data_IF_185031682723
#
_entry.id   IF_185031682723
#
_cell.length_a   1.000
_cell.length_b   1.000
_cell.length_c   1.000
_cell.angle_alpha   90.00
_cell.angle_beta   90.00
_cell.angle_gamma   90.00
#
_symmetry.space_group_name_H-M   'P 1'
#
loop_
_entity.id
_entity.type
_entity.pdbx_description
1 polymer ?
#
# COMPACT_ATOMS: atom_id res chain seq x y z
N UNK A 1 63.62 77.00 5.76
CA UNK A 1 64.14 77.51 7.13
C UNK A 1 62.36 77.02 7.52
N UNK A 2 62.72 76.59 8.72
CA UNK A 2 61.90 76.26 10.24
C UNK A 2 60.51 75.72 10.03
N UNK A 3 60.09 74.49 10.15
CA UNK A 3 59.92 74.40 11.96
C UNK A 3 58.35 73.58 12.09
N UNK A 4 57.64 73.20 12.66
CA UNK A 4 57.16 72.35 14.02
C UNK A 4 55.50 72.57 13.57
N UNK A 5 54.84 71.89 14.23
CA UNK A 5 53.47 71.25 14.74
C UNK A 5 52.49 70.10 13.71
N UNK A 6 52.17 69.21 14.07
CA UNK A 6 51.52 68.66 15.26
C UNK A 6 50.00 69.01 15.12
N UNK A 7 48.43 68.02 15.55
CA UNK A 7 47.38 67.04 15.51
C UNK A 7 47.01 66.32 14.98
N UNK A 8 46.69 65.24 14.78
CA UNK A 8 45.88 64.59 15.64
C UNK A 8 44.60 64.46 15.78
N UNK A 9 44.16 63.21 15.82
CA UNK A 9 42.39 62.67 15.17
C UNK A 9 41.43 62.54 13.84
N UNK A 10 40.99 62.09 13.35
CA UNK A 10 40.10 61.00 13.51
C UNK A 10 39.95 60.11 12.57
N UNK A 11 40.30 58.57 13.09
CA UNK A 11 40.07 57.52 12.22
C UNK A 11 38.72 57.01 12.58
N UNK A 12 37.46 57.32 12.02
CA UNK A 12 36.46 56.86 11.61
C UNK A 12 36.09 55.81 11.37
N UNK A 13 36.24 54.20 12.14
CA UNK A 13 35.89 52.86 11.38
C UNK A 13 34.17 53.01 11.19
N UNK A 14 33.98 53.09 10.42
CA UNK A 14 32.64 52.62 9.75
C UNK A 14 32.19 50.86 9.92
N UNK A 15 32.17 50.32 11.30
CA UNK A 15 31.89 48.96 11.15
C UNK A 15 30.37 48.96 10.45
N UNK A 16 30.20 48.33 9.38
CA UNK A 16 28.99 48.15 8.71
C UNK A 16 28.49 46.67 8.96
N UNK A 17 27.20 46.87 9.54
CA UNK A 17 26.54 45.64 10.48
C UNK A 17 25.98 44.59 8.90
N UNK A 18 27.50 43.46 9.05
CA UNK A 18 26.39 41.81 8.25
C UNK A 18 25.10 41.55 8.85
N UNK A 19 24.24 41.56 7.98
CA UNK A 19 22.87 40.95 8.14
C UNK A 19 23.60 38.99 8.32
N UNK A 20 23.17 39.03 9.92
CA UNK A 20 22.93 37.80 10.04
C UNK A 20 21.96 37.06 9.69
N UNK A 21 22.28 36.13 8.70
CA UNK A 21 21.37 35.25 7.95
C UNK A 21 20.95 33.91 8.97
N UNK A 22 19.83 34.61 10.10
CA UNK A 22 19.35 33.30 10.11
C UNK A 22 18.86 32.07 9.76
N UNK A 23 19.88 30.93 9.90
CA UNK A 23 19.33 29.28 8.93
C UNK A 23 18.19 29.25 10.03
N UNK A 24 17.14 29.21 9.51
CA UNK A 24 15.90 28.51 9.51
C UNK A 24 16.41 27.13 9.81
N UNK A 25 16.73 26.87 10.89
CA UNK A 25 16.53 25.15 11.32
C UNK A 25 15.19 24.63 10.71
N UNK A 26 15.18 23.42 9.77
CA UNK A 26 13.93 22.86 9.28
C UNK A 26 13.73 22.04 10.36
N UNK A 27 12.61 22.33 11.37
CA UNK A 27 12.26 21.08 11.91
C UNK A 27 11.94 20.30 11.51
N UNK A 28 12.84 19.18 11.37
CA UNK A 28 12.63 17.82 10.82
C UNK A 28 11.34 17.19 11.51
N UNK A 29 10.18 17.05 11.21
CA UNK A 29 9.07 16.53 11.73
C UNK A 29 9.22 14.70 11.56
N UNK A 30 9.31 14.60 12.89
CA UNK A 30 9.50 13.63 13.46
C UNK A 30 8.51 12.49 12.89
N UNK A 31 9.42 11.90 12.01
CA UNK A 31 8.07 10.79 11.41
C UNK A 31 7.10 9.50 12.61
N UNK A 32 5.76 9.60 12.27
CA UNK A 32 4.89 9.21 13.94
C UNK A 32 4.43 7.79 13.34
N UNK A 33 4.88 7.05 14.29
CA UNK A 33 4.13 5.61 14.83
C UNK A 33 2.34 5.89 14.46
N UNK A 34 1.48 5.07 13.41
CA UNK A 34 0.47 4.65 13.07
C UNK A 34 -0.42 3.88 13.58
N UNK A 35 0.86 2.44 13.40
CA UNK A 35 -0.06 0.77 14.54
C UNK A 35 1.31 0.65 14.15
N UNK A 36 1.32 -0.86 15.38
CA UNK A 36 2.45 -1.58 15.90
C UNK A 36 1.09 -2.91 15.58
N UNK A 37 2.25 -3.82 14.71
CA UNK A 37 1.82 -4.68 14.51
C UNK A 37 2.75 -6.19 14.92
N UNK A 38 2.88 -6.82 15.99
CA UNK A 38 3.44 -7.76 16.15
C UNK A 38 4.98 -6.72 16.78
N UNK A 39 6.23 -7.44 16.01
CA UNK A 39 7.45 -6.69 16.28
C UNK A 39 7.76 -5.47 15.52
N UNK A 40 7.00 -5.20 14.64
CA UNK A 40 7.40 -4.30 13.33
C UNK A 40 6.04 -3.29 13.56
N UNK A 41 6.74 -1.66 13.03
CA UNK A 41 5.64 -0.58 12.83
C UNK A 41 5.19 0.07 11.89
N UNK A 42 3.83 0.43 11.38
CA UNK A 42 3.54 0.98 10.37
C UNK A 42 3.82 2.48 10.44
N UNK A 43 4.28 3.80 9.84
CA UNK A 43 4.51 5.29 9.73
C UNK A 43 3.59 5.67 9.01
N UNK A 44 3.54 6.82 9.58
CA UNK A 44 2.60 7.73 9.06
C UNK A 44 3.06 8.68 7.77
N UNK A 45 4.19 8.47 7.33
CA UNK A 45 4.43 8.61 5.77
C UNK A 45 4.92 7.68 5.14
N UNK A 46 4.51 6.44 5.56
CA UNK A 46 4.31 5.01 4.83
C UNK A 46 3.09 4.76 4.21
N UNK A 47 2.08 5.03 5.37
CA UNK A 47 0.49 5.45 4.86
C UNK A 47 0.28 6.51 3.96
N UNK A 48 0.60 7.71 4.17
CA UNK A 48 0.45 8.50 3.46
C UNK A 48 0.89 8.81 1.82
N UNK A 49 2.68 8.20 1.97
CA UNK A 49 2.70 7.47 0.55
C UNK A 49 1.52 6.65 -0.29
N UNK A 50 1.59 5.31 0.32
CA UNK A 50 0.28 4.24 0.05
C UNK A 50 -0.97 4.76 -0.27
N UNK A 51 -1.86 5.78 0.39
CA UNK A 51 -2.64 6.09 -0.08
C UNK A 51 -3.02 7.09 -1.61
N UNK A 52 -1.62 8.39 -1.42
CA UNK A 52 -1.18 8.91 -2.24
C UNK A 52 -1.26 7.98 -3.89
N UNK A 53 -0.64 6.89 -3.82
CA UNK A 53 -0.54 5.80 -4.73
C UNK A 53 -1.81 5.64 -5.15
N UNK A 54 -2.66 4.63 -3.96
CA UNK A 54 -4.38 4.46 -4.50
C UNK A 54 -4.65 5.62 -5.05
N UNK A 55 -4.80 6.50 -4.97
CA UNK A 55 -5.27 7.93 -5.10
C UNK A 55 -5.01 8.00 -6.81
N UNK A 56 -3.54 8.00 -7.04
CA UNK A 56 -3.08 8.27 -7.90
C UNK A 56 -3.71 7.74 -9.21
N UNK A 57 -3.07 6.02 -8.76
CA UNK A 57 -4.25 5.20 -9.61
C UNK A 57 -5.62 5.10 -10.26
N UNK A 58 -6.25 5.83 -8.92
CA UNK A 58 -7.85 6.15 -9.52
C UNK A 58 -8.44 7.19 -10.79
N UNK A 59 -6.76 8.35 -9.74
CA UNK A 59 -7.43 9.34 -11.06
C UNK A 59 -6.71 8.49 -12.53
N UNK A 60 -5.33 8.04 -12.74
CA UNK A 60 -5.47 6.87 -14.07
C UNK A 60 -6.11 6.19 -14.81
N UNK A 61 -7.22 5.49 -14.24
CA UNK A 61 -8.06 4.55 -14.70
C UNK A 61 -9.33 5.55 -14.77
N UNK A 62 -9.67 6.58 -15.13
CA UNK A 62 -10.60 7.61 -15.28
C UNK A 62 -11.94 7.67 -14.22
N UNK A 63 -11.97 7.08 -12.81
CA UNK A 63 -12.56 7.15 -11.91
C UNK A 63 -12.56 8.15 -10.97
N UNK A 64 -12.16 9.22 -11.51
CA UNK A 64 -11.73 10.57 -10.84
C UNK A 64 -13.30 11.24 -10.45
N UNK A 65 -14.34 10.66 -11.40
CA UNK A 65 -16.07 11.51 -10.57
C UNK A 65 -16.46 11.12 -9.65
N UNK A 66 -16.19 9.45 -9.06
CA UNK A 66 -16.12 8.54 -8.01
C UNK A 66 -15.39 8.36 -6.94
N UNK A 67 -14.18 9.40 -6.98
CA UNK A 67 -13.26 9.30 -5.87
C UNK A 67 -13.49 9.34 -4.57
N UNK A 68 -13.01 7.61 -4.23
CA UNK A 68 -13.79 7.88 -2.50
C UNK A 68 -13.24 8.54 -1.68
N UNK A 69 -14.07 9.39 -0.51
CA UNK A 69 -13.58 10.08 0.20
C UNK A 69 -12.15 9.92 1.17
N UNK A 70 -11.13 10.62 1.01
CA UNK A 70 -9.68 10.63 0.91
C UNK A 70 -9.54 9.27 2.46
N UNK A 71 -10.69 9.69 3.57
CA UNK A 71 -10.59 9.16 4.93
C UNK A 71 -10.99 7.57 4.92
N UNK A 72 -11.62 7.24 3.99
CA UNK A 72 -12.26 6.20 3.86
C UNK A 72 -11.04 4.72 2.82
N UNK A 73 -10.07 5.99 1.72
CA UNK A 73 -8.97 5.13 1.62
C UNK A 73 -8.41 4.85 2.10
N UNK A 74 -7.66 5.85 3.37
CA UNK A 74 -6.96 5.64 4.22
C UNK A 74 -6.96 4.65 5.56
N UNK A 75 -7.71 4.43 5.33
CA UNK A 75 -8.83 2.83 6.68
C UNK A 75 -8.46 2.17 6.22
N UNK A 76 -8.37 1.73 4.72
CA UNK A 76 -8.28 0.57 3.88
C UNK A 76 -6.78 0.25 3.52
N UNK A 77 -5.99 1.30 3.06
CA UNK A 77 -4.67 1.60 2.89
C UNK A 77 -4.04 0.89 4.66
N UNK A 78 -4.25 1.42 5.27
CA UNK A 78 -4.04 0.87 6.87
C UNK A 78 -4.04 0.11 7.23
N UNK A 79 -6.10 -0.58 6.76
CA UNK A 79 -5.65 -2.21 6.91
C UNK A 79 -4.76 -3.33 5.89
N UNK A 80 -4.76 -2.73 4.84
CA UNK A 80 -4.00 -3.68 4.08
C UNK A 80 -2.39 -3.54 4.29
N UNK A 81 -2.10 -2.42 4.91
CA UNK A 81 -0.76 -2.50 5.33
C UNK A 81 -0.75 -3.50 6.46
N UNK A 82 -1.41 -3.39 7.32
CA UNK A 82 -1.54 -4.15 8.49
C UNK A 82 -1.09 -5.60 8.46
N UNK A 83 -2.39 -6.31 7.15
CA UNK A 83 -2.23 -7.31 6.56
C UNK A 83 -1.31 -7.76 6.05
N UNK A 84 -0.77 -6.92 5.84
CA UNK A 84 0.91 -7.41 5.13
C UNK A 84 1.72 -7.65 5.91
N UNK A 85 1.67 -6.90 6.85
CA UNK A 85 2.46 -6.49 8.04
C UNK A 85 2.47 -8.21 8.86
N UNK A 86 1.80 -8.25 9.21
CA UNK A 86 1.06 -9.63 9.82
C UNK A 86 1.50 -10.89 9.00
N UNK A 87 1.34 -10.63 7.70
CA UNK A 87 1.67 -12.01 6.86
C UNK A 87 2.96 -12.46 6.77
N UNK A 88 3.73 -11.19 6.22
CA UNK A 88 5.37 -11.23 6.29
C UNK A 88 6.50 -11.58 7.68
N UNK A 89 5.67 -11.30 9.05
CA UNK A 89 5.37 -11.81 10.31
C UNK A 89 5.61 -13.13 10.26
N UNK A 90 4.82 -13.65 9.84
CA UNK A 90 4.39 -14.92 9.47
C UNK A 90 4.85 -15.63 8.71
N UNK A 91 5.04 -15.35 7.55
CA UNK A 91 5.96 -15.86 6.46
C UNK A 91 7.65 -16.15 7.39
N UNK A 92 7.82 -15.48 7.53
CA UNK A 92 9.29 -15.34 8.65
C UNK A 92 9.60 -16.56 9.54
N UNK A 93 8.42 -16.09 10.51
CA UNK A 93 7.82 -17.22 11.25
C UNK A 93 7.84 -18.71 11.45
N UNK A 94 7.40 -18.58 9.98
CA UNK A 94 7.20 -20.06 9.61
C UNK A 94 8.48 -20.69 8.58
N UNK A 95 9.38 -20.14 8.40
CA UNK A 95 10.85 -20.12 7.80
C UNK A 95 10.45 -19.68 6.33
N UNK A 96 9.88 -18.90 6.27
CA UNK A 96 9.78 -18.62 4.32
C UNK A 96 10.72 -17.76 4.57
N UNK A 97 11.79 -17.85 3.33
CA UNK A 97 12.56 -17.22 2.93
C UNK A 97 12.46 -17.05 1.25
N UNK A 98 13.04 -15.58 0.80
CA UNK A 98 13.45 -15.28 -0.49
C UNK A 98 14.66 -14.81 -0.61
N UNK A 99 15.50 -15.32 -1.41
CA UNK A 99 16.79 -14.80 -1.73
C UNK A 99 17.17 -13.80 -2.79
N UNK A 100 18.01 -12.74 -2.82
CA UNK A 100 18.65 -12.29 -3.55
C UNK A 100 18.10 -12.47 -4.96
N UNK A 101 18.51 -13.86 -5.21
CA UNK A 101 18.76 -14.72 -7.05
C UNK A 101 17.25 -14.45 -7.11
N UNK A 102 16.36 -14.87 -6.62
CA UNK A 102 15.09 -14.91 -6.76
C UNK A 102 13.99 -13.17 -6.92
N UNK A 103 14.34 -12.58 -5.77
CA UNK A 103 13.93 -11.34 -6.30
C UNK A 103 14.68 -10.81 -7.42
N UNK A 104 16.21 -11.17 -7.71
CA UNK A 104 16.41 -10.87 -9.24
C UNK A 104 15.85 -10.95 -10.42
N UNK A 105 15.54 -12.42 -10.03
CA UNK A 105 14.77 -12.67 -11.22
C UNK A 105 13.31 -12.33 -11.12
N UNK A 106 12.43 -12.14 -10.47
CA UNK A 106 11.23 -11.52 -10.11
C UNK A 106 11.32 -10.28 -10.76
N UNK A 107 12.74 -9.23 -10.70
CA UNK A 107 12.61 -7.73 -11.23
C UNK A 107 12.93 -8.01 -12.97
N UNK A 108 13.76 -9.32 -12.99
CA UNK A 108 14.16 -9.26 -14.87
C UNK A 108 12.71 -9.55 -15.13
N UNK A 109 11.64 -10.57 -14.97
CA UNK A 109 10.55 -10.74 -15.73
C UNK A 109 9.20 -9.95 -15.26
N UNK A 110 9.42 -8.78 -14.34
CA UNK A 110 8.31 -7.47 -14.31
C UNK A 110 9.01 -6.80 -15.04
N UNK A 111 10.17 -6.13 -15.94
CA UNK A 111 10.78 -5.79 -16.69
C UNK A 111 10.13 -5.94 -18.01
N UNK A 112 10.32 -7.21 -18.45
CA UNK A 112 10.45 -7.78 -19.77
C UNK A 112 8.48 -7.67 -19.78
N UNK A 113 8.20 -8.45 -19.09
CA UNK A 113 6.61 -8.00 -18.94
C UNK A 113 6.07 -6.53 -19.04
N UNK A 114 6.36 -5.61 -18.79
CA UNK A 114 6.57 -4.25 -19.07
C UNK A 114 7.27 -3.75 -20.60
N UNK A 115 8.21 -4.36 -21.09
CA UNK A 115 8.83 -4.15 -22.28
C UNK A 115 10.22 -3.22 -22.26
N UNK A 116 10.66 -3.68 -20.73
CA UNK A 116 11.66 -2.32 -20.39
C UNK A 116 12.75 -3.70 -20.10
N UNK A 117 13.71 -2.76 -19.59
CA UNK A 117 15.21 -3.44 -18.98
C UNK A 117 14.79 -3.06 -17.33
N UNK A 118 15.53 -3.99 -16.95
CA UNK A 118 15.55 -4.03 -15.14
C UNK A 118 16.41 -2.47 -14.71
N UNK A 119 17.66 -1.62 -15.69
CA UNK A 119 17.92 -0.49 -15.98
C UNK A 119 16.69 0.40 -15.97
N UNK A 120 16.37 0.43 -16.64
CA UNK A 120 15.04 1.20 -16.61
C UNK A 120 13.90 1.11 -15.80
N UNK A 121 13.71 -0.17 -15.39
CA UNK A 121 12.62 0.10 -13.86
C UNK A 121 13.47 0.87 -13.29
N UNK A 122 14.75 0.61 -12.65
CA UNK A 122 15.31 1.39 -11.81
C UNK A 122 14.88 3.05 -12.01
N UNK A 123 15.34 2.91 -13.19
CA UNK A 123 14.80 4.83 -13.33
C UNK A 123 13.65 5.03 -13.54
N UNK A 124 12.97 4.14 -13.33
CA UNK A 124 11.40 4.87 -13.36
C UNK A 124 10.70 5.04 -12.15
N UNK A 125 11.10 3.79 -11.10
CA UNK A 125 11.15 3.81 -9.55
C UNK A 125 11.71 4.58 -8.82
N UNK A 126 12.92 5.34 -9.32
CA UNK A 126 13.38 5.85 -8.76
C UNK A 126 13.10 7.58 -8.58
N UNK A 127 12.13 8.18 -10.20
CA UNK A 127 11.62 9.38 -10.80
C UNK A 127 10.56 9.49 -9.81
N UNK A 128 9.63 7.78 -9.32
CA UNK A 128 8.83 8.36 -8.65
C UNK A 128 8.61 8.05 -7.49
N UNK A 129 9.57 8.32 -6.71
CA UNK A 129 10.47 8.65 -5.52
C UNK A 129 10.79 8.00 -4.52
N UNK A 130 10.81 6.53 -4.92
CA UNK A 130 11.06 5.07 -4.06
C UNK A 130 12.30 4.53 -4.61
N UNK A 131 13.08 4.38 -3.31
CA UNK A 131 14.40 3.83 -4.13
C UNK A 131 14.18 2.31 -4.62
N UNK A 132 15.38 2.14 -4.87
CA UNK A 132 15.58 0.62 -5.54
C UNK A 132 15.63 -0.37 -4.97
N UNK A 133 16.51 -0.07 -3.64
CA UNK A 133 16.41 -0.90 -2.74
C UNK A 133 15.05 -1.34 -1.72
N UNK A 134 14.05 -0.08 -1.73
CA UNK A 134 13.09 0.02 -0.94
C UNK A 134 12.01 -0.76 -1.83
N UNK A 135 12.44 -0.54 -2.94
CA UNK A 135 11.57 -1.43 -4.06
C UNK A 135 11.86 -3.43 -3.93
N UNK A 136 12.93 -3.46 -3.99
CA UNK A 136 13.44 -5.04 -3.54
C UNK A 136 12.76 -5.66 -2.61
N UNK A 137 12.64 -4.79 -1.33
CA UNK A 137 12.67 -5.16 -0.41
C UNK A 137 10.42 -6.03 -0.21
N UNK A 138 9.88 -4.34 -1.09
CA UNK A 138 8.49 -4.63 -1.41
C UNK A 138 8.34 -5.91 -2.58
N UNK A 139 9.28 -6.33 -3.30
CA UNK A 139 9.24 -7.49 -3.74
C UNK A 139 9.40 -8.65 -3.02
N UNK A 140 10.27 -8.69 -2.26
CA UNK A 140 10.44 -9.84 -1.37
C UNK A 140 9.68 -10.50 -0.66
N UNK A 141 9.09 -9.18 -0.14
CA UNK A 141 8.04 -9.65 1.08
C UNK A 141 7.01 -9.73 -0.17
N UNK A 142 6.40 -9.50 -0.90
CA UNK A 142 5.25 -9.35 -1.76
C UNK A 142 5.76 -11.73 -2.09
N UNK A 143 6.66 -11.73 -2.38
CA UNK A 143 6.99 -13.22 -2.58
C UNK A 143 6.66 -13.76 -1.24
N UNK A 144 7.60 -13.83 0.08
CA UNK A 144 7.25 -13.84 1.02
C UNK A 144 6.04 -14.50 1.32
N UNK A 145 5.07 -12.94 1.09
CA UNK A 145 3.36 -13.84 1.24
C UNK A 145 2.79 -14.67 0.21
N UNK A 146 3.19 -14.59 -0.94
CA UNK A 146 2.76 -15.07 -1.80
C UNK A 146 2.71 -17.26 -1.61
N UNK A 147 4.24 -17.36 -1.03
CA UNK A 147 5.11 -18.22 -0.86
C UNK A 147 3.79 -18.65 0.41
N UNK A 148 3.85 -18.23 1.46
CA UNK A 148 2.93 -18.36 2.19
C UNK A 148 1.41 -18.79 2.36
N UNK A 149 0.76 -18.16 1.12
CA UNK A 149 -0.90 -18.44 0.68
C UNK A 149 -0.29 -19.67 -0.03
N UNK A 150 0.64 -19.90 -0.76
CA UNK A 150 0.22 -21.72 -1.43
C UNK A 150 0.77 -22.84 -0.65
N UNK A 151 1.63 -22.35 0.64
CA UNK A 151 2.11 -23.36 1.69
C UNK A 151 0.32 -23.67 2.31
N UNK A 152 -0.60 -22.53 2.85
CA UNK A 152 -1.81 -22.98 3.63
C UNK A 152 -2.99 -23.48 2.44
N UNK A 153 -3.21 -22.66 1.03
CA UNK A 153 -3.74 -23.40 0.44
C UNK A 153 -3.60 -24.80 0.23
N UNK A 154 -2.23 -25.59 -0.23
CA UNK A 154 -2.11 -26.92 -0.55
C UNK A 154 -2.00 -27.61 0.82
N UNK A 155 -2.13 -27.37 2.10
CA UNK A 155 -1.95 -27.79 3.74
C UNK A 155 -4.03 -28.26 4.03
N UNK A 156 -4.53 -27.21 3.09
CA UNK A 156 -5.96 -26.66 3.27
C UNK A 156 -7.17 -27.50 2.81
N UNK A 157 -6.87 -27.47 1.33
CA UNK A 157 -7.30 -28.36 0.12
C UNK A 157 -6.92 -29.43 -0.26
N UNK A 158 -7.95 -30.31 -0.02
CA UNK A 158 -7.99 -31.65 -0.04
C UNK A 158 -9.37 -31.79 -1.14
N UNK A 159 -8.65 -32.02 -2.62
CA UNK A 159 -9.97 -32.47 -3.98
C UNK A 159 -9.79 -34.07 -3.78
N UNK A 160 -11.11 -34.75 -3.63
CA UNK A 160 -11.32 -36.13 -3.55
C UNK A 160 -11.48 -36.89 -4.94
N UNK A 161 -11.48 -37.91 -4.99
CA UNK A 161 -11.70 -38.43 -6.63
C UNK A 161 -13.21 -38.31 -7.06
N UNK A 162 -13.77 -38.77 -6.22
CA UNK A 162 -15.46 -38.69 -5.88
C UNK A 162 -15.88 -37.09 -6.07
N UNK A 163 -15.39 -36.36 -6.00
CA UNK A 163 -15.37 -34.99 -6.52
C UNK A 163 -15.22 -34.39 -7.63
N UNK A 164 -13.97 -34.68 -8.07
CA UNK A 164 -13.63 -34.83 -9.45
C UNK A 164 -14.90 -35.53 -10.83
N UNK A 165 -15.04 -36.85 -9.87
CA UNK A 165 -15.78 -37.84 -10.67
C UNK A 165 -17.47 -37.11 -11.24
N UNK A 166 -17.86 -36.29 -9.75
CA UNK A 166 -19.39 -36.29 -9.55
C UNK A 166 -18.98 -34.54 -10.70
N UNK A 167 -18.47 -33.77 -10.94
CA UNK A 167 -17.68 -32.32 -11.39
C UNK A 167 -17.49 -33.16 -12.98
N UNK A 168 -16.76 -33.67 -13.40
CA UNK A 168 -17.05 -34.09 -14.98
C UNK A 168 -18.56 -34.74 -15.40
N UNK A 169 -18.68 -35.22 -14.62
CA UNK A 169 -20.42 -35.58 -14.56
C UNK A 169 -21.60 -34.65 -14.94
N UNK A 170 -21.22 -33.38 -14.08
CA UNK A 170 -21.94 -32.36 -13.94
C UNK A 170 -22.60 -32.08 -15.41
N UNK A 171 -21.87 -31.65 -16.50
CA UNK A 171 -21.42 -31.14 -17.60
C UNK A 171 -22.05 -29.60 -17.21
N UNK A 172 -21.90 -29.35 -15.93
CA UNK A 172 -21.69 -27.85 -15.31
C UNK A 172 -21.00 -26.43 -15.95
N UNK A 173 -20.22 -27.01 -16.79
CA UNK A 173 -18.97 -26.00 -17.12
C UNK A 173 -19.70 -25.39 -17.94
N UNK A 174 -20.31 -24.00 -17.68
CA UNK A 174 -20.59 -22.94 -18.11
C UNK A 174 -19.41 -22.41 -19.01
N UNK A 175 -19.60 -22.39 -20.18
CA UNK A 175 -18.32 -22.07 -21.11
C UNK A 175 -18.72 -20.31 -20.91
N UNK A 176 -17.83 -19.66 -20.79
CA UNK A 176 -17.76 -17.63 -21.38
C UNK A 176 -17.22 -17.34 -20.07
N UNK A 177 -16.83 -16.40 -20.48
CA UNK A 177 -16.03 -15.19 -19.31
C UNK A 177 -17.08 -13.83 -19.05
N UNK A 178 -17.21 -13.92 -17.92
CA UNK A 178 -17.79 -12.70 -17.44
C UNK A 178 -17.25 -11.52 -16.14
N UNK A 179 -17.23 -10.39 -16.40
CA UNK A 179 -16.28 -9.65 -15.33
C UNK A 179 -17.07 -9.39 -14.58
N UNK A 180 -16.83 -9.84 -13.34
CA UNK A 180 -17.79 -9.45 -11.55
C UNK A 180 -16.98 -8.70 -10.80
N UNK A 181 -17.85 -7.80 -9.95
CA UNK A 181 -17.09 -7.20 -8.86
C UNK A 181 -17.98 -7.93 -7.81
N UNK A 182 -17.39 -7.47 -6.64
CA UNK A 182 -17.42 -8.53 -5.61
C UNK A 182 -17.09 -7.64 -4.38
N UNK A 183 -17.84 -7.36 -3.51
CA UNK A 183 -18.05 -7.04 -1.64
C UNK A 183 -18.16 -7.88 -0.63
N UNK A 184 -17.00 -8.18 -0.15
CA UNK A 184 -16.87 -9.40 0.65
C UNK A 184 -17.36 -8.61 1.90
N UNK A 185 -18.45 -9.16 3.15
CA UNK A 185 -18.29 -8.83 4.43
C UNK A 185 -18.30 -10.25 5.48
N UNK A 186 -16.77 -9.64 5.79
CA UNK A 186 -15.90 -10.48 6.92
C UNK A 186 -17.16 -10.85 7.91
N UNK A 187 -17.31 -12.10 8.38
CA UNK A 187 -17.34 -12.81 9.44
C UNK A 187 -16.14 -13.14 10.49
N UNK A 188 -15.92 -12.30 11.69
CA UNK A 188 -14.77 -12.82 12.58
C UNK A 188 -15.12 -14.55 13.12
N UNK A 189 -13.79 -14.99 12.98
CA UNK A 189 -14.33 -16.69 13.27
C UNK A 189 -14.24 -16.88 14.69
N UNK A 190 -14.24 -15.93 15.71
CA UNK A 190 -14.41 -16.32 17.17
C UNK A 190 -15.43 -15.81 17.73
N UNK A 191 -16.74 -15.14 17.26
CA UNK A 191 -17.63 -14.81 17.69
C UNK A 191 -18.88 -16.12 18.51
N UNK A 192 -18.94 -15.39 19.62
CA UNK A 192 -20.80 -15.60 20.11
C UNK A 192 -21.72 -15.42 18.68
N UNK A 193 -22.55 -15.87 19.13
CA UNK A 193 -23.81 -16.07 18.45
C UNK A 193 -24.45 -14.43 17.76
N UNK A 194 -23.86 -13.86 18.37
CA UNK A 194 -24.54 -12.18 17.86
C UNK A 194 -23.92 -11.53 16.32
N UNK A 195 -22.58 -11.94 15.99
CA UNK A 195 -21.63 -11.66 14.86
C UNK A 195 -22.20 -11.74 13.73
N UNK A 196 -22.95 -12.87 13.45
CA UNK A 196 -23.42 -13.39 11.72
C UNK A 196 -24.79 -12.70 11.73
N UNK A 197 -25.67 -11.56 12.62
CA UNK A 197 -26.62 -11.22 12.58
C UNK A 197 -26.33 -9.77 11.58
N UNK A 198 -25.27 -9.46 12.51
CA UNK A 198 -24.34 -7.89 12.04
C UNK A 198 -24.31 -7.88 10.98
N UNK A 199 -23.05 -9.06 10.35
CA UNK A 199 -23.06 -9.07 9.45
C UNK A 199 -23.78 -8.82 8.28
N UNK A 200 -24.71 -10.02 8.39
CA UNK A 200 -26.02 -9.83 7.44
C UNK A 200 -26.87 -8.41 7.83
N UNK A 201 -26.69 -7.61 8.14
CA UNK A 201 -27.52 -6.61 8.45
C UNK A 201 -26.42 -5.33 7.80
N UNK A 202 -25.31 -5.61 8.09
CA UNK A 202 -24.53 -4.76 6.79
C UNK A 202 -24.58 -5.31 5.69
N UNK A 203 -24.48 -6.59 5.10
CA UNK A 203 -24.46 -6.98 3.54
C UNK A 203 -26.15 -6.66 3.27
N UNK A 204 -27.17 -6.52 4.47
CA UNK A 204 -28.29 -6.28 3.40
C UNK A 204 -28.54 -4.71 3.25
N UNK A 205 -27.75 -3.70 3.72
CA UNK A 205 -27.68 -2.61 3.77
C UNK A 205 -26.65 -2.16 2.86
N UNK A 206 -25.50 -2.92 2.38
CA UNK A 206 -25.15 -2.74 1.34
C UNK A 206 -25.54 -2.74 0.34
N UNK A 207 -26.24 -4.15 -0.11
CA UNK A 207 -27.18 -4.17 -1.19
C UNK A 207 -28.57 -3.16 -1.15
N UNK A 208 -28.73 -2.89 -0.65
CA UNK A 208 -29.85 -1.41 -0.35
C UNK A 208 -29.73 -0.24 -1.23
N UNK A 209 -27.96 0.24 -0.65
CA UNK A 209 -27.75 1.81 -1.20
C UNK A 209 -27.42 1.28 -2.62
N UNK A 210 -26.74 0.18 -3.13
CA UNK A 210 -26.42 -0.42 -4.62
C UNK A 210 -27.41 -0.49 -5.25
N UNK A 211 -28.96 -0.79 -4.98
CA UNK A 211 -30.13 -0.84 -5.44
C UNK A 211 -30.61 0.78 -5.67
N UNK A 212 -30.35 1.81 -4.75
CA UNK A 212 -30.56 2.41 -4.70
C UNK A 212 -30.06 3.67 -5.30
N UNK A 213 -28.77 3.20 -6.33
CA UNK A 213 -28.00 3.73 -7.34
C UNK A 213 -26.27 3.87 -6.95
N UNK A 214 -26.14 3.50 -5.72
CA UNK A 214 -25.11 4.07 -5.20
C UNK A 214 -23.76 2.90 -6.57
N UNK A 215 -22.83 3.80 -6.84
CA UNK A 215 -22.14 2.58 -7.77
C UNK A 215 -21.37 1.72 -7.00
N UNK A 216 -21.01 0.73 -7.80
CA UNK A 216 -20.15 -0.84 -6.81
C UNK A 216 -18.96 -0.23 -6.58
N UNK A 217 -17.67 0.02 -7.27
CA UNK A 217 -16.76 0.84 -6.85
C UNK A 217 -16.56 1.26 -5.47
N UNK A 218 -17.62 2.68 -5.49
CA UNK A 218 -17.13 3.22 -4.21
C UNK A 218 -18.14 2.59 -2.98
N UNK A 219 -19.02 1.68 -3.16
CA UNK A 219 -19.39 0.87 -2.21
C UNK A 219 -18.87 -0.63 -1.80
N UNK A 220 -17.68 -0.85 -2.61
CA UNK A 220 -16.71 -1.63 -2.46
C UNK A 220 -15.53 -1.43 -1.88
N UNK A 221 -15.07 0.08 -1.93
CA UNK A 221 -13.67 0.70 -0.99
C UNK A 221 -14.15 0.99 0.35
N UNK A 222 -16.00 1.54 0.96
CA UNK A 222 -16.71 1.52 1.76
C UNK A 222 -16.83 0.54 2.56
N UNK A 223 -17.33 -0.49 2.04
CA UNK A 223 -17.70 -1.78 2.91
C UNK A 223 -17.18 -3.11 2.65
N UNK A 224 -16.13 -3.29 2.01
CA UNK A 224 -15.84 -4.87 1.43
C UNK A 224 -14.52 -4.76 2.51
N UNK A 225 -14.59 -6.16 3.25
CA UNK A 225 -13.37 -6.31 4.33
C UNK A 225 -11.97 -7.69 3.34
N UNK A 226 -12.71 -7.59 1.81
CA UNK A 226 -11.90 -8.51 0.62
C UNK A 226 -10.79 -7.77 0.29
N UNK A 227 -9.66 -8.21 -0.67
CA UNK A 227 -8.40 -7.85 -0.94
C UNK A 227 -8.40 -7.02 -1.59
N UNK A 228 -9.61 -6.77 -2.62
CA UNK A 228 -9.99 -6.37 -4.26
C UNK A 228 -10.61 -5.03 -3.60
N UNK A 229 -10.77 -4.68 -2.37
CA UNK A 229 -11.85 -3.12 -1.62
C UNK A 229 -11.22 -1.99 -2.74
N UNK A 230 -9.84 -1.67 -2.55
CA UNK A 230 -9.30 -0.83 -3.09
C UNK A 230 -9.16 -0.93 -4.60
N UNK A 231 -9.61 -2.03 -5.36
CA UNK A 231 -9.85 -2.05 -7.23
C UNK A 231 -11.16 -1.61 -7.29
N UNK A 232 -12.24 -1.52 -6.58
CA UNK A 232 -13.29 -1.18 -6.84
C UNK A 232 -14.20 -2.37 -6.66
N UNK A 233 -13.63 -3.76 -6.60
CA UNK A 233 -14.38 -4.69 -5.54
C UNK A 233 -13.84 -5.75 -7.38
N UNK A 234 -13.13 -5.29 -7.96
CA UNK A 234 -12.77 -6.26 -9.74
C UNK A 234 -12.24 -7.42 -9.57
#
# INVERSE_FOLDING_TARGET
MKRTLQALALALATVLPLPLMAQAISVEDIDRIIAVVDEDVILNSELDRAVSSVMAQFEARGQAAALPPRDLVQRQVLERLIMQRVQVSRADGTGIRVTDIEVDDSLARLAAQNNITVPQLRQTIERDGVSFDEFRKTIREEMMVQRLRQRFVQSRVQVSDTEVDIMLASNQLRTGEVRVSHILVGIPENTTTSAVPASAEKAAKVSHELNGGLDFAPAAIKYSDGQQALEGGD
#
